data_IF_959597125617
#
_entry.id   IF_959597125617
#
_cell.length_a   1.000
_cell.length_b   1.000
_cell.length_c   1.000
_cell.angle_alpha   90.00
_cell.angle_beta   90.00
_cell.angle_gamma   90.00
#
_symmetry.space_group_name_H-M   'P 1'
#
loop_
_entity.id
_entity.type
_entity.pdbx_description
1 polymer ?
#
# COMPACT_ATOMS: atom_id res chain seq x y z
N UNK A 1 67.70 3.20 25.79
CA UNK A 1 68.43 2.09 26.09
C UNK A 1 67.45 1.31 25.78
N UNK A 2 68.36 0.42 24.97
CA UNK A 2 68.10 -0.64 24.10
C UNK A 2 67.26 -1.95 24.63
N UNK A 3 66.29 -2.63 23.84
CA UNK A 3 66.32 -4.42 23.52
C UNK A 3 64.95 -4.24 23.12
N UNK A 4 64.83 -5.16 21.80
CA UNK A 4 65.08 -6.11 20.71
C UNK A 4 64.86 -7.44 21.07
N UNK A 5 63.93 -7.96 20.85
CA UNK A 5 63.81 -9.26 19.98
C UNK A 5 62.07 -9.16 19.80
N UNK A 6 61.61 -9.52 18.28
CA UNK A 6 61.78 -10.73 17.21
C UNK A 6 61.00 -12.16 17.47
N UNK A 7 60.60 -12.33 16.25
CA UNK A 7 59.67 -13.92 15.66
C UNK A 7 58.85 -14.25 15.45
N UNK A 8 57.47 -13.88 14.34
CA UNK A 8 58.47 -14.70 13.00
C UNK A 8 57.24 -14.77 12.23
N UNK A 9 57.27 -14.79 10.90
CA UNK A 9 56.44 -15.50 9.53
C UNK A 9 55.11 -15.75 10.06
N UNK A 10 54.41 -15.96 8.90
CA UNK A 10 54.50 -16.13 7.23
C UNK A 10 53.57 -15.19 6.32
N UNK A 11 53.83 -14.61 5.25
CA UNK A 11 54.08 -14.64 4.38
C UNK A 11 53.12 -15.50 3.43
N UNK A 12 52.07 -15.22 2.67
CA UNK A 12 51.58 -15.28 1.96
C UNK A 12 51.80 -15.12 0.23
N UNK A 13 52.65 -16.22 -0.65
CA UNK A 13 53.32 -15.57 -1.88
C UNK A 13 52.27 -15.66 -3.00
N UNK A 14 52.34 -14.46 -3.80
CA UNK A 14 52.06 -14.09 -5.52
C UNK A 14 52.28 -15.42 -6.27
N UNK A 15 51.32 -15.39 -7.20
CA UNK A 15 51.95 -15.60 -8.93
C UNK A 15 52.52 -16.77 -9.21
N UNK A 16 51.46 -17.43 -10.44
CA UNK A 16 52.53 -17.70 -11.32
C UNK A 16 51.14 -18.34 -12.38
N UNK A 17 50.26 -17.67 -13.52
CA UNK A 17 51.14 -17.93 -15.21
C UNK A 17 50.61 -19.18 -15.93
N UNK A 18 50.23 -19.71 -16.27
CA UNK A 18 49.59 -20.09 -18.07
C UNK A 18 50.92 -21.27 -18.53
N UNK A 19 50.65 -21.75 -19.72
CA UNK A 19 49.78 -21.75 -20.52
C UNK A 19 49.26 -22.83 -21.20
N UNK A 20 48.16 -22.85 -22.17
CA UNK A 20 48.42 -23.39 -23.70
C UNK A 20 47.83 -25.00 -24.16
N UNK A 21 46.83 -24.64 -25.38
CA UNK A 21 46.76 -25.34 -26.46
C UNK A 21 46.04 -26.90 -26.38
N UNK A 22 44.84 -26.90 -26.90
CA UNK A 22 44.82 -27.89 -28.13
C UNK A 22 43.40 -27.91 -28.47
N UNK A 23 43.81 -27.38 -30.47
CA UNK A 23 42.98 -27.72 -31.05
C UNK A 23 42.00 -29.22 -31.28
N UNK A 24 40.87 -28.84 -31.64
CA UNK A 24 40.53 -30.34 -33.15
C UNK A 24 39.44 -29.76 -33.86
N UNK A 25 39.71 -29.96 -35.21
CA UNK A 25 38.47 -29.76 -36.07
C UNK A 25 37.79 -31.17 -36.30
N UNK A 26 36.76 -31.02 -36.29
CA UNK A 26 35.97 -32.17 -37.71
C UNK A 26 35.24 -31.53 -38.31
N UNK A 27 35.33 -31.38 -39.61
CA UNK A 27 34.62 -31.64 -41.00
C UNK A 27 34.69 -32.99 -41.58
N UNK A 28 33.50 -32.98 -42.29
CA UNK A 28 33.41 -33.90 -42.66
C UNK A 28 31.61 -34.35 -42.59
N UNK A 29 30.77 -34.32 -43.33
CA UNK A 29 30.92 -34.77 -44.70
C UNK A 29 29.27 -34.50 -45.92
N UNK A 30 28.86 -34.09 -46.78
CA UNK A 30 28.62 -33.51 -47.39
C UNK A 30 28.15 -34.75 -48.13
N UNK A 31 26.79 -34.83 -48.90
CA UNK A 31 26.01 -35.94 -49.69
C UNK A 31 25.06 -36.91 -48.45
N UNK A 32 24.03 -36.79 -48.85
CA UNK A 32 23.60 -37.06 -50.73
C UNK A 32 22.16 -35.74 -50.78
N UNK A 33 21.79 -35.38 -52.01
CA UNK A 33 20.93 -34.82 -52.63
C UNK A 33 20.43 -35.87 -53.59
N UNK A 34 18.78 -36.25 -53.52
CA UNK A 34 18.95 -37.01 -55.17
C UNK A 34 17.28 -38.02 -54.49
N UNK A 35 16.28 -38.20 -55.21
CA UNK A 35 14.87 -38.19 -55.39
C UNK A 35 13.97 -38.49 -54.45
N UNK A 36 12.98 -38.45 -54.58
CA UNK A 36 11.92 -37.93 -55.60
C UNK A 36 10.80 -37.44 -55.26
N UNK A 37 10.33 -37.06 -56.76
CA UNK A 37 8.97 -36.02 -56.20
C UNK A 37 7.68 -36.69 -56.76
N UNK A 38 7.23 -37.14 -55.09
CA UNK A 38 5.85 -37.18 -55.11
C UNK A 38 4.71 -36.39 -54.09
N UNK A 39 3.97 -35.35 -54.90
CA UNK A 39 2.98 -34.72 -54.87
C UNK A 39 2.17 -35.28 -53.62
N UNK A 40 1.87 -35.69 -52.48
CA UNK A 40 0.66 -36.10 -52.11
C UNK A 40 -1.12 -34.98 -52.25
N UNK A 41 -2.06 -35.58 -53.13
CA UNK A 41 -2.85 -35.07 -53.24
C UNK A 41 -3.49 -34.52 -52.29
N UNK A 42 -4.43 -33.01 -52.64
CA UNK A 42 -5.09 -31.84 -52.34
C UNK A 42 -6.28 -32.84 -51.86
N UNK A 43 -6.61 -33.60 -50.77
CA UNK A 43 -7.55 -33.56 -50.09
C UNK A 43 -8.10 -33.11 -49.05
N UNK A 44 -9.41 -31.91 -50.63
CA UNK A 44 -9.79 -30.75 -49.77
C UNK A 44 -11.28 -31.23 -48.78
N UNK A 45 -10.89 -31.16 -48.01
CA UNK A 45 -11.79 -31.06 -46.56
C UNK A 45 -11.26 -30.89 -45.11
N UNK A 46 -10.08 -29.92 -44.96
CA UNK A 46 -9.62 -29.52 -43.68
C UNK A 46 -9.85 -27.90 -43.68
N UNK A 47 -10.60 -27.79 -42.81
CA UNK A 47 -10.97 -26.50 -42.53
C UNK A 47 -9.61 -26.07 -42.22
N UNK A 48 -9.59 -24.89 -43.01
CA UNK A 48 -8.32 -24.18 -42.46
C UNK A 48 -8.20 -24.23 -40.32
N UNK A 49 -7.24 -24.97 -39.56
CA UNK A 49 -7.23 -24.30 -38.30
C UNK A 49 -7.72 -23.09 -37.91
N UNK A 50 -9.00 -22.32 -37.12
CA UNK A 50 -8.99 -21.13 -37.27
C UNK A 50 -8.11 -20.91 -35.96
N UNK A 51 -7.09 -20.45 -36.22
CA UNK A 51 -5.74 -19.52 -35.50
C UNK A 51 -6.91 -18.73 -34.45
N UNK A 52 -6.88 -19.79 -33.42
CA UNK A 52 -7.80 -19.09 -32.05
C UNK A 52 -6.53 -18.35 -31.70
N UNK A 53 -7.05 -16.89 -32.34
CA UNK A 53 -6.26 -15.86 -31.49
C UNK A 53 -6.67 -15.84 -29.78
N UNK A 54 -6.01 -16.21 -29.47
CA UNK A 54 -6.31 -16.77 -27.79
C UNK A 54 -6.64 -15.00 -27.96
N UNK A 55 -8.23 -14.92 -27.24
CA UNK A 55 -8.40 -14.02 -26.69
C UNK A 55 -7.91 -14.34 -25.17
N UNK A 56 -6.37 -13.72 -24.96
CA UNK A 56 -5.92 -13.97 -23.75
C UNK A 56 -7.01 -12.44 -23.10
N UNK A 57 -7.96 -13.31 -22.54
CA UNK A 57 -8.62 -12.35 -21.56
C UNK A 57 -7.68 -11.62 -21.10
N UNK A 58 -8.13 -10.61 -20.59
CA UNK A 58 -7.03 -9.86 -19.97
C UNK A 58 -6.59 -10.26 -18.88
N UNK A 59 -5.72 -10.35 -18.18
CA UNK A 59 -5.25 -11.21 -16.90
C UNK A 59 -6.31 -10.69 -15.97
N UNK A 60 -6.93 -11.78 -16.04
CA UNK A 60 -7.96 -11.63 -15.04
C UNK A 60 -7.36 -10.60 -13.48
N UNK A 61 -7.02 -9.84 -13.48
CA UNK A 61 -6.14 -8.99 -12.33
C UNK A 61 -5.96 -10.38 -11.14
N UNK A 62 -5.39 -11.05 -10.79
CA UNK A 62 -4.90 -11.61 -9.91
C UNK A 62 -5.05 -11.01 -8.52
N UNK A 63 -5.98 -10.76 -8.23
CA UNK A 63 -6.06 -9.88 -7.14
C UNK A 63 -5.61 -10.39 -5.87
N UNK A 64 -4.61 -9.40 -5.91
CA UNK A 64 -3.66 -9.70 -4.85
C UNK A 64 -4.45 -8.90 -3.71
N UNK A 65 -5.16 -9.81 -3.09
CA UNK A 65 -5.94 -9.98 -1.82
C UNK A 65 -5.47 -8.83 -0.80
N UNK A 66 -5.60 -7.43 -1.05
CA UNK A 66 -4.91 -6.28 -0.20
C UNK A 66 -6.56 -6.74 1.45
N UNK A 67 -5.74 -7.19 2.67
CA UNK A 67 -6.43 -7.20 4.00
C UNK A 67 -7.81 -6.06 3.82
N UNK A 68 -8.76 -6.28 4.05
CA UNK A 68 -9.79 -5.92 3.68
C UNK A 68 -9.49 -4.53 4.79
N UNK A 69 -10.10 -3.09 4.19
CA UNK A 69 -9.27 -2.11 4.54
C UNK A 69 -10.51 -1.35 5.37
N UNK A 70 -10.57 -1.13 7.04
CA UNK A 70 -11.24 -0.25 7.43
C UNK A 70 -10.66 0.89 7.68
N UNK A 71 -12.12 1.93 7.96
CA UNK A 71 -11.89 3.39 7.89
C UNK A 71 -12.45 4.10 9.05
N UNK A 72 -11.39 5.39 9.13
CA UNK A 72 -11.62 6.04 10.12
C UNK A 72 -11.47 7.37 9.54
N UNK A 73 -12.96 8.10 9.91
CA UNK A 73 -13.28 9.39 9.05
C UNK A 73 -13.57 10.41 10.60
N UNK A 74 -12.07 11.31 10.52
CA UNK A 74 -12.02 12.54 11.37
C UNK A 74 -12.72 13.69 10.27
N UNK A 75 -14.28 14.09 10.72
CA UNK A 75 -14.53 15.42 10.10
C UNK A 75 -14.61 16.59 11.28
N UNK A 76 -13.73 17.45 11.21
CA UNK A 76 -13.08 17.94 11.91
C UNK A 76 -13.79 19.55 11.26
N UNK A 77 -15.10 20.57 11.43
CA UNK A 77 -15.97 21.48 11.60
C UNK A 77 -14.98 22.73 13.09
N UNK A 78 -15.99 24.09 12.57
CA UNK A 78 -15.25 24.96 13.11
C UNK A 78 -16.11 24.89 14.53
N UNK A 79 -17.15 24.10 14.66
CA UNK A 79 -18.01 23.95 15.11
C UNK A 79 -17.90 22.73 16.17
N UNK A 80 -17.64 21.69 15.67
CA UNK A 80 -17.72 20.24 16.17
C UNK A 80 -16.28 19.20 15.41
N UNK A 81 -16.36 18.45 16.21
CA UNK A 81 -15.51 17.37 15.69
C UNK A 81 -16.14 16.02 16.06
N UNK A 82 -16.64 14.91 14.67
CA UNK A 82 -17.19 14.12 14.70
C UNK A 82 -15.69 12.93 14.03
N UNK A 83 -16.03 11.78 14.52
CA UNK A 83 -14.95 10.35 14.03
C UNK A 83 -15.80 9.56 14.46
N UNK A 84 -15.93 8.61 13.52
CA UNK A 84 -16.85 7.83 12.57
C UNK A 84 -15.27 6.42 12.30
N UNK A 85 -15.81 5.02 12.83
CA UNK A 85 -15.12 4.34 12.44
C UNK A 85 -16.18 3.31 11.70
N UNK A 86 -15.41 2.59 10.65
CA UNK A 86 -16.18 1.84 9.61
C UNK A 86 -15.56 0.57 8.57
N UNK A 87 -16.60 -0.24 8.55
CA UNK A 87 -15.96 -1.25 8.20
C UNK A 87 -15.87 -0.79 6.71
N UNK A 88 -14.98 -1.73 5.69
CA UNK A 88 -14.83 -1.78 4.13
C UNK A 88 -16.04 -1.67 3.91
N UNK A 89 -16.99 -1.95 3.68
CA UNK A 89 -18.39 -2.28 3.39
C UNK A 89 -19.06 -0.85 3.39
N UNK A 90 -18.83 -0.16 4.26
CA UNK A 90 -19.29 1.41 4.91
C UNK A 90 -20.33 1.23 5.70
N UNK A 91 -20.33 0.08 6.40
CA UNK A 91 -20.96 -0.28 7.64
C UNK A 91 -20.68 0.55 9.09
N UNK A 92 -21.10 1.17 9.58
CA UNK A 92 -20.65 2.30 11.14
C UNK A 92 -20.29 1.17 12.12
N UNK A 93 -19.21 0.96 13.01
CA UNK A 93 -19.17 0.48 14.10
C UNK A 93 -19.31 1.24 15.11
N UNK A 94 -18.95 2.33 15.43
CA UNK A 94 -18.81 3.39 16.33
C UNK A 94 -18.69 4.59 15.67
N UNK A 95 -19.07 5.77 16.25
CA UNK A 95 -18.84 7.33 16.01
C UNK A 95 -18.91 7.58 17.65
N UNK A 96 -18.16 9.01 17.49
CA UNK A 96 -17.98 9.96 18.94
C UNK A 96 -18.14 11.38 18.00
N UNK A 97 -18.38 12.34 18.73
CA UNK A 97 -18.29 13.73 18.51
C UNK A 97 -17.76 14.19 19.26
N UNK A 98 -18.00 15.75 19.55
CA UNK A 98 -17.32 16.58 21.00
C UNK A 98 -18.19 16.93 21.77
N UNK A 99 -19.96 16.27 21.28
CA UNK A 99 -21.11 16.50 22.11
C UNK A 99 -21.24 15.12 22.68
N UNK A 100 -20.83 13.59 22.77
CA UNK A 100 -20.73 12.39 22.75
C UNK A 100 -19.66 12.44 23.82
N UNK A 101 -18.55 12.70 24.16
CA UNK A 101 -17.90 13.29 24.78
C UNK A 101 -18.15 13.80 26.34
N UNK A 102 -19.25 14.25 26.06
CA UNK A 102 -19.92 15.54 27.19
C UNK A 102 -19.20 17.22 27.40
N UNK A 103 -18.92 17.21 26.24
CA UNK A 103 -18.97 18.77 25.32
C UNK A 103 -20.07 19.64 25.51
N UNK A 104 -20.20 20.66 26.08
CA UNK A 104 -21.31 21.43 25.60
C UNK A 104 -21.06 22.60 25.20
N UNK A 105 -21.92 23.18 24.25
CA UNK A 105 -21.80 24.38 22.94
C UNK A 105 -20.52 24.75 22.56
N UNK A 106 -20.20 25.82 23.07
CA UNK A 106 -18.77 25.99 22.09
C UNK A 106 -17.50 25.13 22.11
N UNK A 107 -17.01 24.81 23.34
CA UNK A 107 -16.46 23.25 23.80
C UNK A 107 -16.34 22.14 23.18
N UNK A 108 -17.14 21.69 22.29
CA UNK A 108 -17.42 20.95 21.00
C UNK A 108 -16.56 20.50 19.84
N UNK A 109 -16.05 22.11 19.39
CA UNK A 109 -15.21 22.35 19.12
C UNK A 109 -13.92 22.14 19.07
N UNK A 110 -13.53 22.35 20.50
CA UNK A 110 -12.14 22.58 21.29
C UNK A 110 -11.12 21.30 21.00
N UNK A 111 -10.17 21.19 20.94
CA UNK A 111 -8.94 20.63 20.67
C UNK A 111 -8.75 19.57 21.61
N UNK A 112 -9.21 19.86 22.66
CA UNK A 112 -9.23 18.87 24.04
C UNK A 112 -10.98 17.43 23.68
N UNK A 113 -12.10 18.39 23.27
CA UNK A 113 -13.05 17.63 22.77
C UNK A 113 -12.60 16.43 21.45
N UNK A 114 -12.03 17.14 20.70
CA UNK A 114 -11.04 16.06 19.36
C UNK A 114 -10.16 14.98 20.35
N UNK A 115 -9.66 15.36 21.12
CA UNK A 115 -8.60 14.66 21.35
C UNK A 115 -9.30 13.19 22.19
N UNK A 116 -10.37 13.95 23.09
CA UNK A 116 -10.96 12.64 23.99
C UNK A 116 -12.11 11.63 22.71
N UNK A 117 -12.58 12.46 21.27
CA UNK A 117 -13.01 11.70 20.40
C UNK A 117 -12.18 10.84 20.10
N UNK A 118 -10.87 11.21 19.49
CA UNK A 118 -9.66 9.93 19.06
C UNK A 118 -9.54 9.28 20.16
N UNK A 119 -9.71 9.44 21.69
CA UNK A 119 -9.19 7.90 22.49
C UNK A 119 -9.91 7.22 22.78
N UNK A 120 -11.55 7.87 22.56
CA UNK A 120 -12.91 6.75 22.85
C UNK A 120 -12.99 5.74 21.27
N UNK A 121 -12.52 6.66 20.16
CA UNK A 121 -12.36 5.59 18.83
C UNK A 121 -10.96 4.39 19.19
N UNK A 122 -10.19 5.04 19.68
CA UNK A 122 -9.20 3.93 19.67
C UNK A 122 -9.26 2.84 20.60
N UNK A 123 -10.20 3.07 21.39
CA UNK A 123 -10.75 2.24 22.43
C UNK A 123 -11.56 0.84 21.57
N UNK A 124 -12.39 1.72 20.83
CA UNK A 124 -13.02 0.83 20.07
C UNK A 124 -12.41 -0.09 18.62
N UNK A 125 -11.54 0.38 18.27
CA UNK A 125 -10.75 -0.02 17.12
C UNK A 125 -9.97 -1.37 17.79
N UNK A 126 -9.34 -1.18 19.22
CA UNK A 126 -8.52 -1.75 19.53
C UNK A 126 -9.60 -3.42 20.14
N UNK A 127 -10.86 -3.09 20.41
CA UNK A 127 -11.71 -4.06 20.90
C UNK A 127 -11.99 -4.89 19.71
N UNK A 128 -12.30 -3.94 18.32
CA UNK A 128 -11.78 -5.31 17.03
C UNK A 128 -11.06 -5.53 16.94
N UNK A 129 -9.68 -4.82 16.82
CA UNK A 129 -8.70 -5.72 16.82
C UNK A 129 -8.62 -7.14 17.27
N UNK A 130 -9.06 -7.11 18.26
CA UNK A 130 -8.50 -8.40 19.16
C UNK A 130 -9.49 -9.68 18.53
N UNK A 131 -10.91 -9.21 17.72
CA UNK A 131 -11.46 -10.04 16.66
C UNK A 131 -10.67 -10.27 14.94
N UNK A 132 -10.39 -9.52 14.58
CA UNK A 132 -9.74 -9.95 13.28
C UNK A 132 -8.73 -9.19 12.96
N UNK A 133 -7.20 -9.09 12.28
CA UNK A 133 -6.53 -8.59 11.31
C UNK A 133 -6.71 -7.24 10.36
N UNK A 134 -6.91 -6.07 11.30
CA UNK A 134 -7.31 -4.70 10.55
C UNK A 134 -6.32 -4.01 10.12
N UNK A 135 -6.76 -3.37 9.05
CA UNK A 135 -5.87 -2.43 8.14
C UNK A 135 -6.44 -1.21 8.61
N UNK A 136 -6.14 -0.13 8.47
CA UNK A 136 -6.51 1.08 9.11
C UNK A 136 -6.40 2.47 7.95
N UNK A 137 -7.56 2.57 7.14
CA UNK A 137 -7.04 4.51 6.61
C UNK A 137 -7.74 4.74 7.28
N UNK A 138 -7.22 6.48 7.32
CA UNK A 138 -7.61 7.73 8.00
C UNK A 138 -7.99 8.72 7.06
N UNK A 139 -9.33 9.54 7.40
CA UNK A 139 -9.64 10.51 6.32
C UNK A 139 -9.96 11.66 6.73
N UNK A 140 -9.40 12.95 6.87
CA UNK A 140 -9.71 13.85 7.34
C UNK A 140 -10.50 14.64 6.03
N UNK A 141 -11.69 15.55 7.07
CA UNK A 141 -12.33 16.28 6.61
C UNK A 141 -12.23 18.16 7.25
N UNK A 142 -12.07 18.71 6.93
CA UNK A 142 -11.78 19.80 7.20
C UNK A 142 -10.65 20.49 8.15
N UNK A 143 -10.78 21.54 8.27
CA UNK A 143 -9.57 22.11 9.08
C UNK A 143 -9.66 23.00 10.63
N UNK A 144 -10.48 22.17 11.46
CA UNK A 144 -11.10 22.32 12.57
C UNK A 144 -10.16 21.43 13.61
N UNK A 145 -9.50 22.14 15.09
CA UNK A 145 -8.38 21.88 15.90
C UNK A 145 -8.62 20.56 16.24
N UNK A 146 -9.63 20.02 16.31
CA UNK A 146 -9.81 18.39 16.26
C UNK A 146 -9.17 17.55 15.10
N UNK A 147 -8.58 18.00 14.10
CA UNK A 147 -7.78 17.46 12.91
C UNK A 147 -6.25 17.49 13.50
N UNK A 148 -6.11 18.74 14.24
CA UNK A 148 -4.79 18.41 14.95
C UNK A 148 -4.68 17.25 16.50
N UNK A 149 -5.88 17.67 16.85
CA UNK A 149 -6.30 17.20 18.42
C UNK A 149 -5.65 15.44 18.07
N UNK A 150 -6.63 14.86 16.67
CA UNK A 150 -6.32 13.86 16.45
C UNK A 150 -5.11 13.10 15.70
N UNK A 151 -4.47 13.84 14.74
CA UNK A 151 -2.76 13.94 14.65
C UNK A 151 -1.70 13.75 15.86
N UNK A 152 -2.21 14.19 17.25
CA UNK A 152 -1.48 14.38 18.42
C UNK A 152 -1.76 12.92 19.07
N UNK A 153 -2.85 12.92 18.71
CA UNK A 153 -3.81 11.51 19.64
C UNK A 153 -2.42 9.99 18.57
N UNK A 154 -2.86 9.73 17.52
CA UNK A 154 -2.27 9.33 16.55
C UNK A 154 -0.61 9.25 17.47
N UNK A 155 0.14 10.18 17.35
CA UNK A 155 1.35 10.49 17.80
C UNK A 155 1.66 10.24 18.76
N UNK A 156 1.18 10.38 19.66
CA UNK A 156 1.21 10.28 21.77
C UNK A 156 0.97 8.74 21.90
N UNK A 157 0.49 8.60 23.46
CA UNK A 157 0.94 7.50 23.83
C UNK A 157 -0.41 6.07 23.67
N UNK A 158 -1.35 6.95 23.30
CA UNK A 158 -2.83 6.72 23.17
C UNK A 158 -2.92 5.76 21.78
N UNK A 159 -2.43 6.61 21.08
CA UNK A 159 -2.20 5.97 19.50
C UNK A 159 -0.87 5.03 19.24
N UNK A 160 -0.30 4.55 20.17
CA UNK A 160 0.91 3.94 20.08
C UNK A 160 0.26 2.50 19.44
N UNK A 161 -0.63 1.52 19.99
CA UNK A 161 -0.98 0.29 19.25
C UNK A 161 -1.62 0.41 17.87
N UNK A 162 -2.29 1.88 17.46
CA UNK A 162 -2.53 1.74 16.31
C UNK A 162 -2.68 2.49 15.27
N UNK A 163 -1.27 3.51 15.87
CA UNK A 163 -0.15 3.42 14.65
C UNK A 163 0.82 2.62 13.54
N UNK A 164 0.80 1.41 14.38
CA UNK A 164 1.24 0.79 13.29
C UNK A 164 0.32 -0.06 12.20
N UNK A 165 -1.18 -0.18 12.79
CA UNK A 165 -2.28 -0.25 12.03
C UNK A 165 -2.57 0.22 10.54
N UNK A 166 -2.31 1.65 11.08
CA UNK A 166 -2.56 3.29 10.01
C UNK A 166 -1.97 2.71 8.61
N UNK A 167 -2.54 1.78 7.87
CA UNK A 167 -1.45 1.94 6.20
C UNK A 167 -1.21 3.44 5.46
N UNK A 168 -2.12 3.98 5.45
CA UNK A 168 -2.76 5.25 4.65
C UNK A 168 -3.37 6.62 5.08
N UNK A 169 -3.22 7.52 5.22
CA UNK A 169 -3.72 9.12 5.73
C UNK A 169 -4.03 9.83 4.47
N UNK A 170 -5.37 10.28 4.38
CA UNK A 170 -5.63 10.98 3.19
C UNK A 170 -6.77 12.23 3.59
N UNK A 171 -6.64 13.52 2.81
CA UNK A 171 -7.33 14.56 3.12
C UNK A 171 -8.20 14.26 1.47
N UNK A 172 -9.69 14.59 2.43
CA UNK A 172 -11.10 14.42 1.96
C UNK A 172 -11.63 15.65 1.90
N UNK A 173 -10.81 17.04 2.22
CA UNK A 173 -12.16 17.89 2.43
C UNK A 173 -12.56 18.62 0.96
N UNK A 174 -13.92 19.06 0.67
CA UNK A 174 -14.02 19.17 -0.70
C UNK A 174 -14.03 20.50 -1.31
N UNK A 175 -13.28 20.54 -2.20
CA UNK A 175 -13.39 21.86 -2.86
C UNK A 175 -14.15 21.91 -4.13
N UNK A 176 -14.95 23.22 -3.82
CA UNK A 176 -16.09 23.20 -5.75
C UNK A 176 -15.49 24.14 -6.56
N UNK A 177 -15.25 23.45 -7.71
CA UNK A 177 -14.93 24.24 -8.92
C UNK A 177 -16.23 24.51 -9.36
N UNK A 178 -16.47 26.15 -9.16
CA UNK A 178 -17.81 26.75 -9.41
C UNK A 178 -19.16 25.90 -8.65
N UNK A 179 -20.07 25.83 -9.18
CA UNK A 179 -21.23 25.12 -8.41
C UNK A 179 -22.03 26.17 -7.67
N UNK A 180 -22.63 26.13 -6.54
CA UNK A 180 -24.07 26.62 -5.99
C UNK A 180 -23.44 28.32 -5.18
N UNK A 181 -23.82 29.24 -5.36
CA UNK A 181 -23.56 30.35 -4.56
C UNK A 181 -23.06 30.31 -3.50
N UNK A 182 -22.07 30.66 -2.80
CA UNK A 182 -21.84 30.35 -1.27
C UNK A 182 -22.69 31.81 -0.36
N UNK A 183 -23.04 31.33 0.44
CA UNK A 183 -23.88 32.87 1.25
C UNK A 183 -23.01 34.20 1.82
N UNK A 184 -23.78 35.25 1.31
CA UNK A 184 -23.04 36.23 1.39
C UNK A 184 -22.21 36.55 2.74
N UNK A 185 -21.49 37.24 2.61
CA UNK A 185 -20.48 37.32 3.75
C UNK A 185 -20.83 38.26 4.78
N UNK A 186 -20.54 37.80 5.96
CA UNK A 186 -21.62 38.08 7.45
C UNK A 186 -21.16 39.77 7.58
N UNK A 187 -21.99 40.49 8.00
CA UNK A 187 -20.89 42.12 8.73
C UNK A 187 -21.40 41.74 9.60
N UNK A 188 -20.41 41.64 10.34
CA UNK A 188 -20.43 40.87 12.31
C UNK A 188 -19.44 42.05 12.47
#
# INVERSE_FOLDING_TARGET
MFALRASGSSRWASVARKPLLASRLLSTRAQDLGDFLEEPEINASTEPARFHVATEEPPTAESGSFPPKYRLHCHSSRNNTIVTFTKPDGATIAWASGGSCGFKKSNRAGYEAGYQCAKTMFQEILKEKNTVDLSLELFFKGFGEGREAMKTAILGAEGELIRPIVTRITDRTPIKIGGTRSKKTRRV
#
